data_IF_159052006349
#
_entry.id   IF_159052006349
#
_cell.length_a   1.000
_cell.length_b   1.000
_cell.length_c   1.000
_cell.angle_alpha   90.00
_cell.angle_beta   90.00
_cell.angle_gamma   90.00
#
_symmetry.space_group_name_H-M   'P 1'
#
loop_
_entity.id
_entity.type
_entity.pdbx_description
1 polymer ?
#
# COMPACT_ATOMS: atom_id res chain seq x y z
N UNK A 1 40.98 18.26 31.88
CA UNK A 1 39.56 19.00 31.29
C UNK A 1 39.90 19.30 29.50
N UNK A 2 39.26 18.09 29.00
CA UNK A 2 38.90 18.49 27.49
C UNK A 2 37.63 19.43 27.09
N UNK A 3 37.41 20.46 26.76
CA UNK A 3 36.20 21.29 26.06
C UNK A 3 35.43 20.68 25.02
N UNK A 4 34.55 20.16 25.09
CA UNK A 4 33.19 18.97 24.22
C UNK A 4 33.16 20.37 22.98
N UNK A 5 33.32 20.50 21.84
CA UNK A 5 33.56 21.71 21.40
C UNK A 5 32.02 21.00 21.15
N UNK A 6 31.38 22.32 21.22
CA UNK A 6 30.34 22.79 20.74
C UNK A 6 29.82 22.80 19.38
N UNK A 7 28.74 21.75 18.93
CA UNK A 7 28.28 22.36 17.61
C UNK A 7 28.06 23.44 17.34
N UNK A 8 28.35 24.49 16.56
CA UNK A 8 27.66 25.24 16.69
C UNK A 8 26.08 25.57 16.23
N UNK A 9 25.46 26.71 16.73
CA UNK A 9 24.14 26.80 16.54
C UNK A 9 23.97 27.37 15.28
N UNK A 10 24.56 28.36 14.62
CA UNK A 10 24.91 28.63 13.06
C UNK A 10 24.30 27.55 12.53
N UNK A 11 25.44 26.85 12.57
CA UNK A 11 25.15 25.40 11.27
C UNK A 11 24.25 24.71 11.04
N UNK A 12 23.62 24.35 12.57
CA UNK A 12 22.21 23.75 12.81
C UNK A 12 20.80 24.69 11.95
N UNK A 13 21.50 26.17 12.16
CA UNK A 13 20.23 26.51 11.88
C UNK A 13 20.71 26.87 10.49
N UNK A 14 21.46 27.41 9.81
CA UNK A 14 21.78 26.65 8.51
C UNK A 14 21.57 25.80 7.56
N UNK A 15 21.03 24.24 8.54
CA UNK A 15 20.89 22.95 7.98
C UNK A 15 19.39 22.98 8.10
N UNK A 16 18.68 23.68 8.73
CA UNK A 16 16.91 23.55 9.44
C UNK A 16 16.57 24.82 8.77
N UNK A 17 17.25 25.48 7.65
CA UNK A 17 16.31 26.60 6.85
C UNK A 17 14.90 26.45 6.35
N UNK A 18 13.71 26.99 6.71
CA UNK A 18 12.46 26.88 6.79
C UNK A 18 12.06 27.15 5.24
N UNK A 19 12.79 27.63 4.52
CA UNK A 19 12.83 27.79 2.55
C UNK A 19 13.65 26.39 2.34
N UNK A 20 14.30 25.36 2.87
CA UNK A 20 14.79 24.44 2.46
C UNK A 20 13.65 23.24 2.56
N UNK A 21 12.97 23.25 3.53
CA UNK A 21 11.77 22.14 3.76
C UNK A 21 10.72 22.97 2.89
N UNK A 22 10.60 23.89 2.89
CA UNK A 22 9.21 24.69 2.05
C UNK A 22 9.38 24.21 0.46
N UNK A 23 10.84 24.50 0.06
CA UNK A 23 11.26 23.99 -1.70
C UNK A 23 11.01 22.26 -1.62
N UNK A 24 11.10 21.81 -0.83
CA UNK A 24 11.20 20.60 -0.56
C UNK A 24 9.71 19.95 -0.95
N UNK A 25 8.67 20.95 -0.26
CA UNK A 25 7.00 19.98 -0.02
C UNK A 25 6.30 20.68 -1.47
N UNK A 26 6.73 21.55 -2.52
CA UNK A 26 6.46 21.39 -3.95
C UNK A 26 6.79 20.71 -4.62
N UNK A 27 7.93 19.71 -4.97
CA UNK A 27 8.31 19.08 -5.91
C UNK A 27 8.32 17.62 -5.54
N UNK A 28 6.91 16.82 -6.37
CA UNK A 28 7.24 15.57 -6.54
C UNK A 28 8.51 14.75 -6.91
N UNK A 29 8.92 13.96 -5.43
CA UNK A 29 9.88 13.03 -6.20
C UNK A 29 11.50 13.52 -5.74
N UNK A 30 11.61 13.46 -4.60
CA UNK A 30 12.86 13.60 -3.42
C UNK A 30 13.02 13.44 -2.28
N UNK A 31 12.92 12.02 -1.74
CA UNK A 31 12.64 11.73 -0.55
C UNK A 31 14.05 11.55 1.06
N UNK A 32 14.38 12.74 1.43
CA UNK A 32 14.68 12.80 2.86
C UNK A 32 13.28 13.10 3.61
N UNK A 33 12.69 12.63 4.58
CA UNK A 33 11.47 12.93 5.03
C UNK A 33 11.99 13.47 6.13
N UNK A 34 12.31 15.12 6.30
CA UNK A 34 12.51 15.78 7.58
C UNK A 34 11.93 16.64 7.56
N UNK A 35 10.45 16.66 8.81
CA UNK A 35 9.23 17.40 8.72
C UNK A 35 9.52 17.78 9.87
N UNK A 36 9.46 19.65 10.35
CA UNK A 36 9.84 20.10 11.33
C UNK A 36 8.12 20.38 11.47
N UNK A 37 7.34 20.11 12.83
CA UNK A 37 5.89 21.05 13.22
C UNK A 37 6.62 21.77 14.54
N UNK A 38 5.62 23.17 14.39
CA UNK A 38 5.98 24.01 15.33
C UNK A 38 5.15 24.16 15.80
N UNK A 39 4.85 25.08 17.63
CA UNK A 39 3.92 24.94 18.45
C UNK A 39 4.19 26.10 19.38
N UNK A 40 3.48 27.28 19.32
CA UNK A 40 3.45 27.94 20.44
C UNK A 40 2.88 27.78 21.87
N UNK A 41 3.33 27.13 22.88
CA UNK A 41 3.17 26.91 24.03
C UNK A 41 1.79 27.71 24.67
N UNK A 42 1.14 27.68 25.16
CA UNK A 42 0.35 28.09 26.55
C UNK A 42 1.01 27.67 27.87
N UNK A 43 0.61 28.90 28.59
CA UNK A 43 1.06 28.74 30.34
C UNK A 43 0.84 26.83 30.73
N UNK A 44 1.90 26.51 30.80
CA UNK A 44 1.86 24.70 32.02
C UNK A 44 1.40 24.01 30.79
N UNK A 45 1.40 24.45 29.37
CA UNK A 45 1.37 23.44 28.44
C UNK A 45 2.14 22.19 28.10
N UNK A 46 1.91 20.84 28.06
CA UNK A 46 2.59 19.76 28.08
C UNK A 46 1.92 18.96 27.21
N UNK A 47 1.03 18.91 26.27
CA UNK A 47 0.41 18.28 25.32
C UNK A 47 0.44 18.82 23.81
N UNK A 48 1.02 18.37 23.04
CA UNK A 48 1.29 19.46 21.27
C UNK A 48 0.47 17.94 20.84
N UNK A 49 -0.22 18.23 20.13
CA UNK A 49 -1.01 17.41 18.93
C UNK A 49 -1.92 17.89 18.07
N UNK A 50 -2.04 17.49 16.67
CA UNK A 50 -2.79 18.16 16.29
C UNK A 50 -2.24 19.35 15.03
N UNK A 51 -3.16 20.26 14.61
CA UNK A 51 -2.12 20.58 13.54
C UNK A 51 -1.01 22.00 14.30
N UNK A 52 0.07 22.07 13.82
CA UNK A 52 0.77 22.92 14.25
C UNK A 52 0.78 24.51 13.59
N UNK A 53 1.22 25.06 14.04
CA UNK A 53 1.40 26.51 13.66
C UNK A 53 1.30 26.77 12.20
N UNK A 54 1.74 26.01 11.38
CA UNK A 54 1.98 25.91 10.01
C UNK A 54 1.10 25.23 9.47
N UNK A 55 0.11 24.62 10.10
CA UNK A 55 -1.17 23.92 9.45
C UNK A 55 -1.13 22.64 9.65
N UNK A 56 -0.08 21.97 9.62
CA UNK A 56 0.55 20.57 9.22
C UNK A 56 0.05 19.76 10.60
N UNK A 57 -0.71 18.49 10.37
CA UNK A 57 -1.34 17.41 11.14
C UNK A 57 0.26 17.28 12.43
N UNK A 58 0.16 16.85 13.31
CA UNK A 58 1.64 16.25 14.05
C UNK A 58 1.63 14.63 13.26
N UNK A 59 2.32 14.21 13.05
CA UNK A 59 2.67 13.09 12.44
C UNK A 59 3.97 12.34 12.63
N UNK A 60 4.70 11.32 13.46
CA UNK A 60 5.92 11.18 13.57
C UNK A 60 5.84 9.36 13.39
N UNK A 61 6.77 8.71 13.32
CA UNK A 61 7.33 7.31 13.46
C UNK A 61 7.67 7.65 14.79
N UNK A 62 7.31 6.01 15.56
CA UNK A 62 7.71 6.05 16.98
C UNK A 62 9.40 6.12 17.02
N UNK A 63 10.19 6.78 18.04
CA UNK A 63 11.47 6.45 17.80
C UNK A 63 11.93 7.74 16.41
N UNK A 64 11.65 8.18 15.91
CA UNK A 64 12.26 8.89 15.08
C UNK A 64 11.60 10.43 15.15
N UNK A 65 11.98 11.10 16.59
CA UNK A 65 11.86 12.13 16.56
C UNK A 65 12.39 13.39 17.48
N UNK A 66 12.55 14.27 17.33
CA UNK A 66 13.62 15.08 17.99
C UNK A 66 12.77 16.48 18.62
N UNK A 67 12.39 17.02 20.00
CA UNK A 67 11.52 17.55 20.25
C UNK A 67 12.72 18.42 21.35
N UNK A 68 12.26 20.18 20.80
CA UNK A 68 13.18 21.14 20.87
C UNK A 68 12.30 22.21 21.93
N UNK A 69 12.86 22.55 22.99
CA UNK A 69 12.29 23.78 23.64
C UNK A 69 13.37 25.27 23.37
N UNK A 70 12.47 25.94 22.75
CA UNK A 70 12.80 27.69 22.13
C UNK A 70 14.23 27.14 21.69
N UNK A 71 14.17 25.92 20.67
CA UNK A 71 15.74 25.88 20.02
C UNK A 71 16.55 24.97 20.39
N UNK A 72 16.54 24.25 22.05
CA UNK A 72 17.43 23.84 23.13
C UNK A 72 16.75 22.13 22.51
N UNK A 73 17.60 21.11 21.95
CA UNK A 73 17.23 20.03 22.20
C UNK A 73 16.79 19.39 23.80
N UNK A 74 15.71 18.78 23.53
CA UNK A 74 15.15 18.38 24.84
C UNK A 74 15.67 16.56 25.05
N UNK A 75 16.67 15.82 26.05
CA UNK A 75 16.55 14.89 25.84
C UNK A 75 15.57 13.88 26.32
N UNK A 76 15.68 12.67 25.87
CA UNK A 76 14.24 11.42 25.65
C UNK A 76 13.61 11.43 26.94
N UNK A 77 14.64 11.83 28.30
CA UNK A 77 13.65 11.66 29.43
C UNK A 77 13.20 12.69 29.71
N UNK A 78 12.68 13.53 28.93
CA UNK A 78 11.88 14.98 29.49
C UNK A 78 10.68 15.02 28.37
N UNK A 79 10.03 14.10 27.73
CA UNK A 79 8.82 14.06 27.26
C UNK A 79 8.26 12.21 26.65
N UNK A 80 7.28 12.51 26.52
CA UNK A 80 7.11 10.65 25.88
C UNK A 80 5.92 11.21 24.16
N UNK A 81 6.96 10.35 23.19
CA UNK A 81 6.74 10.35 21.73
C UNK A 81 6.56 9.04 21.73
N UNK A 82 5.44 8.19 21.36
CA UNK A 82 5.21 7.01 21.44
C UNK A 82 3.91 6.70 20.38
N UNK A 83 3.14 7.28 20.29
CA UNK A 83 1.75 7.16 19.85
C UNK A 83 1.87 8.04 18.29
N UNK A 84 2.83 8.01 17.62
CA UNK A 84 2.83 9.12 16.23
C UNK A 84 1.95 10.22 15.89
N UNK A 85 1.17 10.51 16.97
CA UNK A 85 0.56 12.18 16.80
C UNK A 85 0.49 13.14 17.93
N UNK A 86 1.36 12.74 19.04
CA UNK A 86 1.39 13.98 19.84
C UNK A 86 2.54 13.31 20.85
N UNK A 87 3.02 14.62 21.46
CA UNK A 87 4.49 14.66 22.25
C UNK A 87 3.96 15.38 23.53
N UNK A 88 4.48 14.50 24.29
CA UNK A 88 4.05 15.42 25.92
C UNK A 88 5.12 15.38 26.84
N UNK A 89 5.40 16.66 27.00
CA UNK A 89 6.75 17.01 28.08
C UNK A 89 6.55 16.52 29.43
N UNK A 90 7.23 16.08 29.95
CA UNK A 90 7.45 15.81 31.22
C UNK A 90 7.36 17.21 32.55
N UNK A 91 7.60 18.34 31.75
CA UNK A 91 7.17 19.51 32.47
C UNK A 91 6.56 20.27 31.57
N UNK A 92 5.44 21.27 32.13
CA UNK A 92 4.77 21.96 31.70
C UNK A 92 5.64 23.09 30.79
N UNK A 93 5.49 23.25 29.70
CA UNK A 93 5.69 24.62 28.69
C UNK A 93 5.75 25.62 29.29
N UNK A 94 6.34 27.33 29.43
CA UNK A 94 6.11 28.82 29.30
C UNK A 94 5.63 28.85 28.54
N UNK A 95 4.26 30.07 28.90
CA UNK A 95 3.68 30.64 27.96
C UNK A 95 4.73 31.36 26.95
N UNK A 96 4.01 31.08 25.11
CA UNK A 96 5.15 31.77 24.23
C UNK A 96 6.11 30.55 24.28
N UNK A 97 6.85 29.97 24.99
CA UNK A 97 7.51 29.16 24.78
C UNK A 97 7.54 28.75 23.02
N UNK A 98 8.40 27.99 21.95
CA UNK A 98 8.18 27.86 21.07
C UNK A 98 8.61 25.77 21.22
N UNK A 99 7.89 25.24 21.16
CA UNK A 99 8.13 23.65 20.59
C UNK A 99 8.33 23.50 19.20
N UNK A 100 9.25 23.21 18.79
CA UNK A 100 9.79 21.95 17.72
C UNK A 100 9.88 20.52 17.83
N UNK A 101 9.55 19.99 17.07
CA UNK A 101 9.08 19.01 16.79
C UNK A 101 9.59 18.24 15.25
N UNK A 102 11.03 17.73 15.34
CA UNK A 102 11.25 17.09 13.77
C UNK A 102 11.36 15.72 13.70
N UNK A 103 10.73 15.11 12.82
CA UNK A 103 10.97 13.95 12.96
C UNK A 103 11.16 13.49 11.21
N UNK A 104 11.92 12.42 11.26
CA UNK A 104 12.31 12.11 10.03
C UNK A 104 11.70 10.36 9.94
N UNK A 105 11.52 10.06 8.91
CA UNK A 105 11.26 8.88 8.10
C UNK A 105 12.63 8.03 7.76
N UNK A 106 12.06 6.70 8.35
CA UNK A 106 13.90 5.85 7.39
C UNK A 106 12.79 5.66 6.09
N UNK A 107 14.65 5.14 4.86
CA UNK A 107 14.40 5.95 3.92
C UNK A 107 13.38 4.65 2.72
N UNK A 108 12.38 4.14 3.19
CA UNK A 108 11.42 3.22 2.71
C UNK A 108 9.98 4.47 2.50
N UNK A 109 9.35 5.49 3.14
CA UNK A 109 8.50 6.04 3.78
C UNK A 109 7.94 7.31 2.97
N UNK A 110 8.80 7.28 1.25
CA UNK A 110 8.79 8.46 1.08
C UNK A 110 8.24 8.35 -0.44
N UNK A 111 6.81 8.39 -0.16
CA UNK A 111 6.37 9.10 -1.83
C UNK A 111 5.06 9.54 -1.00
N UNK A 112 4.66 11.07 -1.38
CA UNK A 112 3.50 11.86 -1.14
C UNK A 112 2.48 11.25 -0.56
N UNK A 113 1.71 10.25 -0.10
CA UNK A 113 1.13 9.90 0.23
C UNK A 113 1.42 8.22 1.49
N UNK A 114 1.40 8.99 2.45
CA UNK A 114 1.92 8.06 3.60
C UNK A 114 1.00 6.06 3.37
N UNK A 115 1.89 5.57 2.68
CA UNK A 115 1.71 4.32 2.73
C UNK A 115 2.67 3.68 3.57
N UNK A 116 2.88 4.36 4.78
CA UNK A 116 3.63 3.81 6.19
C UNK A 116 2.59 2.58 6.37
N UNK A 117 3.60 1.24 5.89
CA UNK A 117 3.28 -0.02 6.34
C UNK A 117 3.07 0.01 7.99
N UNK A 118 2.17 0.85 8.35
CA UNK A 118 2.21 0.50 10.14
C UNK A 118 1.79 -0.40 10.91
N UNK A 119 1.63 -1.78 10.22
CA UNK A 119 1.38 -3.10 10.99
C UNK A 119 1.77 -3.89 10.62
N UNK A 120 3.04 -4.87 10.91
CA UNK A 120 3.91 -5.96 10.75
C UNK A 120 2.81 -7.28 10.13
N UNK A 121 1.20 -6.75 10.01
CA UNK A 121 0.16 -7.75 9.93
C UNK A 121 -0.04 -8.30 8.46
N UNK A 122 0.21 -9.13 8.39
CA UNK A 122 -0.41 -9.26 6.96
C UNK A 122 -1.62 -10.21 7.08
N UNK A 123 -2.32 -9.89 6.40
CA UNK A 123 -4.19 -10.71 6.66
C UNK A 123 -4.54 -11.31 5.33
N UNK A 124 -4.57 -13.06 5.50
CA UNK A 124 -5.01 -13.89 4.18
C UNK A 124 -6.37 -14.40 4.47
N UNK A 125 -7.36 -14.32 3.34
CA UNK A 125 -8.92 -15.09 3.46
C UNK A 125 -9.25 -15.65 2.16
N UNK A 126 -9.88 -16.08 2.43
CA UNK A 126 -10.73 -17.62 1.50
C UNK A 126 -9.81 -18.43 1.56
N UNK A 127 -10.25 -19.52 0.46
CA UNK A 127 -9.75 -20.40 -0.21
C UNK A 127 -10.00 -20.77 -1.38
N UNK A 128 -9.05 -21.90 -2.03
CA UNK A 128 -9.13 -22.75 -2.98
C UNK A 128 -10.81 -23.77 -2.83
N UNK A 129 -10.79 -24.46 -4.03
CA UNK A 129 -11.78 -25.96 -3.68
C UNK A 129 -12.09 -26.75 -2.42
N UNK A 130 -12.73 -26.50 -1.88
CA UNK A 130 -14.22 -26.13 -1.44
C UNK A 130 -13.65 -25.07 -1.06
N UNK A 131 -14.58 -23.85 -1.28
CA UNK A 131 -14.45 -22.33 -1.12
C UNK A 131 -14.40 -21.87 0.61
N UNK A 132 -13.58 -21.54 1.39
CA UNK A 132 -13.92 -21.37 2.77
C UNK A 132 -13.77 -19.56 2.65
N UNK A 133 -14.57 -19.37 4.06
CA UNK A 133 -14.88 -17.85 4.52
C UNK A 133 -13.25 -17.62 5.85
N UNK A 134 -12.80 -18.72 5.92
CA UNK A 134 -11.74 -18.46 7.24
C UNK A 134 -10.43 -17.08 6.58
N UNK A 135 -10.36 -16.18 7.74
CA UNK A 135 -9.33 -15.11 7.49
C UNK A 135 -7.96 -15.54 8.55
N UNK A 136 -6.53 -15.60 7.83
CA UNK A 136 -5.80 -16.00 8.70
C UNK A 136 -5.06 -14.90 9.04
N UNK A 137 -4.18 -14.45 9.88
CA UNK A 137 -3.13 -13.53 9.99
C UNK A 137 -2.19 -13.64 10.38
N UNK A 138 -0.65 -13.22 9.75
CA UNK A 138 0.54 -13.23 10.52
C UNK A 138 1.48 -11.64 11.12
N UNK A 139 2.31 -11.77 11.28
CA UNK A 139 3.08 -10.57 11.60
C UNK A 139 4.17 -10.83 11.04
N UNK A 140 4.33 -9.76 9.59
CA UNK A 140 5.77 -10.24 8.44
C UNK A 140 7.01 -9.76 9.49
N UNK A 141 7.37 -9.14 10.30
CA UNK A 141 8.78 -8.76 10.83
C UNK A 141 8.76 -9.66 12.10
N UNK A 142 8.40 -11.08 12.10
CA UNK A 142 8.81 -12.29 12.85
C UNK A 142 8.01 -13.54 12.23
N UNK A 143 9.04 -14.66 12.12
CA UNK A 143 8.82 -15.94 11.80
C UNK A 143 7.75 -16.83 13.16
N UNK A 144 6.96 -17.03 12.51
CA UNK A 144 5.53 -17.68 13.20
C UNK A 144 4.41 -18.38 12.45
N UNK A 145 4.20 -19.28 12.97
CA UNK A 145 2.53 -19.86 12.14
C UNK A 145 1.32 -18.63 12.41
N UNK A 146 0.64 -18.73 11.06
CA UNK A 146 -0.50 -17.55 10.87
C UNK A 146 -1.32 -18.07 12.54
N UNK A 147 -2.05 -17.00 12.99
CA UNK A 147 -3.66 -17.44 13.53
C UNK A 147 -4.87 -17.07 13.37
N UNK A 148 -5.66 -17.90 13.35
CA UNK A 148 -7.14 -16.89 13.14
C UNK A 148 -7.84 -15.26 13.48
N UNK A 149 -7.56 -15.01 12.22
CA UNK A 149 -8.65 -13.51 12.73
C UNK A 149 -9.71 -13.58 12.62
N UNK A 150 -10.21 -14.83 11.91
CA UNK A 150 -12.26 -14.07 11.89
C UNK A 150 -12.45 -15.20 10.28
N UNK A 151 -13.74 -14.48 10.16
CA UNK A 151 -14.58 -15.25 8.86
C UNK A 151 -14.77 -14.09 8.17
N UNK A 152 -14.42 -13.94 6.63
CA UNK A 152 -15.56 -13.42 6.09
C UNK A 152 -16.58 -13.60 5.83
N UNK A 153 -17.75 -13.06 5.42
CA UNK A 153 -18.96 -12.99 5.14
C UNK A 153 -19.78 -14.23 3.97
N UNK A 154 -18.89 -14.69 3.28
CA UNK A 154 -19.08 -15.67 2.72
C UNK A 154 -17.67 -16.61 2.25
N UNK A 155 -17.56 -17.68 2.00
CA UNK A 155 -16.92 -18.17 1.45
C UNK A 155 -16.58 -18.13 0.13
N UNK A 156 -15.67 -18.40 -0.36
CA UNK A 156 -14.61 -17.82 -1.50
C UNK A 156 -13.63 -18.22 -1.92
N UNK A 157 -13.37 -18.26 -3.52
CA UNK A 157 -11.49 -18.28 -3.89
C UNK A 157 -11.70 -17.23 -5.04
N UNK A 158 -10.22 -16.98 -5.52
CA UNK A 158 -10.08 -16.55 -6.76
C UNK A 158 -10.85 -14.79 -6.79
N UNK A 159 -11.20 -14.52 -5.34
CA UNK A 159 -11.15 -13.27 -5.34
C UNK A 159 -9.94 -12.31 -5.20
N UNK A 160 -9.80 -11.31 -5.49
CA UNK A 160 -8.95 -10.00 -4.99
C UNK A 160 -8.75 -9.49 -3.69
N UNK A 161 -7.58 -9.19 -2.93
CA UNK A 161 -7.36 -8.17 -1.86
C UNK A 161 -6.70 -7.40 -2.22
N UNK A 162 -6.40 -5.86 -1.17
CA UNK A 162 -6.16 -4.74 -1.33
C UNK A 162 -6.35 -4.02 -0.05
N UNK A 163 -5.70 -3.06 0.23
CA UNK A 163 -6.03 -2.73 1.84
C UNK A 163 -5.03 -1.18 1.52
N UNK A 164 -5.48 -0.81 2.63
CA UNK A 164 -4.77 0.46 3.05
C UNK A 164 -3.90 0.32 4.72
N UNK A 165 -3.44 1.34 5.34
CA UNK A 165 -2.89 1.57 6.77
C UNK A 165 -4.08 0.92 8.02
N UNK A 166 -4.92 0.92 7.55
CA UNK A 166 -6.09 0.51 8.40
C UNK A 166 -7.40 -0.81 7.84
N UNK A 167 -7.70 -0.73 6.82
CA UNK A 167 -8.60 -1.99 6.48
C UNK A 167 -8.12 -2.40 4.97
N UNK A 168 -8.33 -3.70 5.44
CA UNK A 168 -8.13 -4.77 4.64
C UNK A 168 -9.60 -5.32 3.44
N UNK A 169 -9.28 -4.95 2.33
CA UNK A 169 -10.63 -5.29 1.55
C UNK A 169 -10.75 -6.87 0.35
N UNK A 170 -11.46 -7.48 0.61
CA UNK A 170 -11.42 -8.74 0.00
C UNK A 170 -12.64 -8.59 -0.77
N UNK A 171 -12.27 -8.61 -2.61
CA UNK A 171 -13.33 -8.67 -3.69
C UNK A 171 -13.27 -9.16 -4.89
N UNK A 172 -14.85 -9.33 -5.07
CA UNK A 172 -15.71 -10.64 -5.89
C UNK A 172 -14.99 -12.05 -5.09
N UNK A 173 -14.99 -13.18 -6.53
CA UNK A 173 -14.29 -14.50 -6.52
C UNK A 173 -15.52 -15.59 -6.79
N UNK A 174 -15.90 -16.50 -6.41
CA UNK A 174 -16.98 -17.38 -6.83
C UNK A 174 -16.69 -18.43 -5.37
N UNK A 175 -18.10 -18.53 -4.66
CA UNK A 175 -18.33 -19.81 -4.17
C UNK A 175 -19.05 -20.91 -4.43
N UNK A 176 -18.08 -21.90 -4.10
CA UNK A 176 -18.71 -23.47 -4.64
C UNK A 176 -20.13 -23.98 -4.80
N UNK A 177 -20.92 -23.28 -3.99
CA UNK A 177 -22.34 -23.42 -3.80
C UNK A 177 -23.52 -22.64 -4.38
N UNK A 178 -22.40 -21.05 -4.53
CA UNK A 178 -23.77 -19.97 -5.31
C UNK A 178 -22.88 -19.72 -6.54
N UNK A 179 -22.04 -19.56 -7.19
CA UNK A 179 -20.66 -19.51 -8.16
C UNK A 179 -20.46 -17.69 -7.74
N UNK A 180 -20.29 -17.04 -9.29
CA UNK A 180 -19.50 -15.77 -8.76
C UNK A 180 -20.59 -14.80 -7.66
N UNK A 181 -19.09 -14.09 -7.27
CA UNK A 181 -19.66 -12.78 -6.53
C UNK A 181 -19.17 -11.44 -6.65
N UNK A 182 -20.03 -10.36 -6.39
CA UNK A 182 -19.57 -9.16 -6.41
C UNK A 182 -19.22 -8.53 -5.29
N UNK A 183 -19.70 -9.55 -3.56
CA UNK A 183 -19.15 -9.14 -2.43
C UNK A 183 -18.14 -8.21 -2.51
N UNK A 184 -17.94 -7.03 -1.98
CA UNK A 184 -16.89 -6.53 -1.15
C UNK A 184 -16.92 -6.53 0.30
N UNK A 185 -16.01 -7.37 1.02
CA UNK A 185 -15.68 -7.29 2.52
C UNK A 185 -14.59 -6.72 3.18
N UNK A 186 -14.94 -6.17 4.30
CA UNK A 186 -14.49 -5.12 4.60
C UNK A 186 -13.34 -5.70 5.82
N UNK A 187 -12.34 -5.87 6.87
CA UNK A 187 -11.73 -5.93 7.97
C UNK A 187 -10.88 -4.83 8.17
N UNK A 188 -10.81 -4.53 9.76
CA UNK A 188 -9.78 -3.92 10.41
C UNK A 188 -8.71 -4.53 10.85
N UNK A 189 -7.31 -4.39 9.76
CA UNK A 189 -6.14 -4.79 9.89
C UNK A 189 -5.76 -5.27 11.88
N UNK A 190 -5.66 -3.82 12.69
CA UNK A 190 -5.44 -4.56 13.91
C UNK A 190 -6.00 -4.89 14.77
N UNK A 191 -7.34 -5.33 14.55
CA UNK A 191 -8.51 -6.17 15.31
C UNK A 191 -8.43 -6.98 14.82
N UNK A 192 -8.59 -8.81 15.30
CA UNK A 192 -9.03 -9.85 14.93
C UNK A 192 -10.62 -9.87 15.12
N UNK A 193 -10.99 -9.97 14.49
CA UNK A 193 -12.65 -9.80 13.99
C UNK A 193 -13.27 -10.60 12.47
N UNK A 194 -14.33 -11.29 12.21
CA UNK A 194 -15.34 -11.47 11.31
C UNK A 194 -14.74 -10.12 9.87
N UNK A 195 -14.84 -10.24 9.29
CA UNK A 195 -15.66 -8.83 7.89
C UNK A 195 -16.74 -8.33 8.37
N UNK A 196 -16.64 -6.89 7.69
CA UNK A 196 -18.18 -6.89 7.38
C UNK A 196 -18.46 -6.24 5.92
N UNK A 197 -19.67 -6.52 5.69
CA UNK A 197 -19.86 -5.98 4.15
C UNK A 197 -19.56 -4.37 4.54
N UNK A 198 -18.86 -4.38 3.26
CA UNK A 198 -18.38 -2.81 2.64
C UNK A 198 -19.20 -2.41 1.48
N UNK A 199 -19.53 -3.10 0.70
CA UNK A 199 -20.63 -3.13 -0.76
C UNK A 199 -20.11 -4.16 -1.87
N UNK A 200 -20.38 -3.73 -2.94
CA UNK A 200 -20.33 -4.49 -4.34
C UNK A 200 -19.99 -3.87 -5.37
N UNK A 201 -18.61 -4.91 -5.62
CA UNK A 201 -18.30 -4.48 -7.26
C UNK A 201 -19.70 -4.00 -8.27
N UNK A 202 -19.12 -3.73 -9.36
CA UNK A 202 -20.43 -3.26 -10.59
C UNK A 202 -20.28 -4.44 -11.27
N UNK A 203 -20.50 -5.79 -11.22
CA UNK A 203 -20.01 -7.04 -11.75
C UNK A 203 -20.03 -8.03 -10.47
N UNK A 204 -20.65 -9.18 -10.89
CA UNK A 204 -19.44 -10.80 -10.05
C UNK A 204 -18.33 -10.66 -10.93
N UNK A 205 -17.16 -10.80 -10.42
CA UNK A 205 -15.96 -11.64 -10.79
C UNK A 205 -15.31 -12.07 -10.33
N UNK A 206 -14.07 -12.72 -11.02
CA UNK A 206 -13.41 -13.45 -10.36
C UNK A 206 -11.86 -14.11 -11.49
N UNK A 207 -10.82 -13.92 -10.26
CA UNK A 207 -9.42 -13.95 -10.58
C UNK A 207 -9.16 -13.11 -11.89
N UNK A 208 -9.39 -11.89 -10.90
CA UNK A 208 -9.18 -10.48 -11.13
C UNK A 208 -7.71 -9.80 -10.12
N UNK A 209 -6.91 -8.83 -11.23
CA UNK A 209 -5.72 -8.35 -10.32
C UNK A 209 -6.44 -6.97 -9.61
N UNK A 210 -5.48 -6.74 -8.64
CA UNK A 210 -5.98 -5.91 -7.74
C UNK A 210 -5.06 -4.66 -7.48
N UNK A 211 -5.34 -3.57 -7.39
CA UNK A 211 -4.40 -2.28 -6.79
C UNK A 211 -4.82 -1.66 -5.33
N UNK A 212 -3.68 -0.75 -5.14
CA UNK A 212 -3.99 0.33 -4.25
C UNK A 212 -3.39 1.28 -3.34
N UNK A 213 -3.58 2.91 -3.98
CA UNK A 213 -2.87 4.01 -3.15
C UNK A 213 -3.07 3.97 -1.78
N UNK A 214 -3.87 3.37 -1.16
CA UNK A 214 -4.31 3.45 0.17
C UNK A 214 -5.08 4.29 0.55
N UNK A 215 -5.82 5.00 -0.36
CA UNK A 215 -7.31 6.10 -0.52
C UNK A 215 -7.93 5.43 -1.45
N UNK A 216 -7.70 5.03 -2.68
CA UNK A 216 -8.61 4.11 -3.60
C UNK A 216 -7.45 2.98 -3.94
N UNK A 217 -8.79 1.99 -4.03
CA UNK A 217 -8.06 0.80 -4.45
C UNK A 217 -9.53 -0.29 -5.24
N UNK A 218 -8.90 -1.17 -5.61
CA UNK A 218 -9.77 -1.99 -6.72
C UNK A 218 -9.72 -3.32 -7.37
N UNK A 219 -10.75 -3.67 -8.29
CA UNK A 219 -9.80 -4.69 -9.05
C UNK A 219 -10.04 -4.48 -10.78
N UNK A 220 -9.00 -5.36 -11.32
CA UNK A 220 -8.82 -5.08 -12.74
C UNK A 220 -9.31 -6.24 -13.61
N UNK A 221 -9.91 -6.08 -14.98
CA UNK A 221 -10.18 -7.52 -15.55
C UNK A 221 -11.00 -7.96 -14.45
N UNK A 222 -10.60 -9.71 -15.03
CA UNK A 222 -11.33 -11.30 -14.45
C UNK A 222 -12.22 -11.94 -15.16
N UNK A 223 -12.87 -12.51 -15.00
CA UNK A 223 -14.25 -13.10 -15.57
C UNK A 223 -15.57 -13.16 -15.00
N UNK A 224 -16.71 -12.60 -15.67
CA UNK A 224 -17.77 -12.20 -15.09
C UNK A 224 -18.67 -13.11 -15.11
N UNK A 225 -18.28 -14.61 -15.61
CA UNK A 225 -19.53 -15.47 -15.77
C UNK A 225 -19.44 -16.45 -17.26
N UNK A 226 -19.16 -15.03 -17.98
CA UNK A 226 -19.66 -15.61 -19.38
C UNK A 226 -18.53 -15.11 -20.62
N UNK A 227 -17.88 -14.05 -20.00
CA UNK A 227 -16.48 -14.03 -20.67
C UNK A 227 -15.33 -13.32 -20.14
N UNK A 228 -14.07 -12.88 -20.51
CA UNK A 228 -13.25 -12.41 -19.87
C UNK A 228 -13.36 -10.75 -19.87
N UNK A 229 -12.88 -9.98 -19.26
CA UNK A 229 -13.39 -8.67 -18.67
C UNK A 229 -12.24 -7.77 -18.67
N UNK A 230 -11.96 -6.57 -19.70
CA UNK A 230 -11.16 -5.81 -19.32
C UNK A 230 -11.51 -4.30 -18.20
N UNK A 231 -12.87 -4.59 -17.65
CA UNK A 231 -13.45 -3.50 -16.63
C UNK A 231 -12.29 -3.20 -15.30
N UNK A 232 -12.19 -1.76 -14.89
CA UNK A 232 -11.67 -1.57 -13.74
C UNK A 232 -12.69 -0.95 -12.68
N UNK A 233 -13.05 -1.73 -11.75
CA UNK A 233 -13.87 -1.02 -10.29
C UNK A 233 -13.07 -0.48 -9.16
N UNK A 234 -13.51 0.38 -8.66
CA UNK A 234 -12.99 1.18 -7.89
C UNK A 234 -13.72 1.30 -6.59
N UNK A 235 -12.80 1.58 -5.43
CA UNK A 235 -13.73 2.28 -4.05
C UNK A 235 -12.58 2.78 -3.44
N UNK A 236 -13.15 4.06 -2.73
CA UNK A 236 -12.46 4.45 -1.44
C UNK A 236 -12.44 3.74 -0.54
N UNK A 237 -11.16 3.15 0.06
CA UNK A 237 -11.06 2.45 0.96
C UNK A 237 -11.70 2.78 2.45
N UNK A 238 -11.64 3.74 2.91
CA UNK A 238 -12.08 4.39 4.09
C UNK A 238 -13.66 4.55 4.12
N UNK A 239 -14.39 4.14 3.05
CA UNK A 239 -15.72 4.87 3.01
C UNK A 239 -16.79 3.58 2.51
N UNK A 240 -17.44 2.93 2.95
CA UNK A 240 -17.69 1.89 2.83
C UNK A 240 -19.02 2.20 1.56
N UNK A 241 -19.45 1.29 0.83
CA UNK A 241 -19.95 1.45 -0.41
C UNK A 241 -19.64 0.83 -2.14
N UNK A 242 -20.91 1.06 -3.22
CA UNK A 242 -20.29 0.14 -3.88
C UNK A 242 -19.31 0.96 -4.37
N UNK A 243 -18.61 0.06 -5.35
CA UNK A 243 -17.70 0.17 -6.27
C UNK A 243 -18.56 0.82 -7.64
N UNK A 244 -17.37 1.77 -8.17
CA UNK A 244 -17.58 2.81 -9.28
C UNK A 244 -16.89 2.15 -10.23
N UNK A 245 -17.35 2.25 -11.52
CA UNK A 245 -16.15 1.82 -12.61
C UNK A 245 -15.21 3.41 -12.87
N UNK A 246 -13.97 2.38 -13.25
CA UNK A 246 -12.60 3.34 -13.20
C UNK A 246 -12.63 3.68 -14.77
N UNK A 247 -12.88 2.60 -15.25
CA UNK A 247 -12.72 2.72 -16.83
C UNK A 247 -12.27 1.27 -17.12
N UNK A 248 -11.66 1.29 -18.57
CA UNK A 248 -11.39 -0.16 -18.86
C UNK A 248 -10.05 -0.44 -19.19
N UNK A 249 -9.51 -1.75 -18.65
CA UNK A 249 -7.71 -1.84 -19.17
C UNK A 249 -7.46 -1.77 -20.61
N UNK A 250 -8.83 -2.43 -21.22
CA UNK A 250 -8.55 -2.23 -23.06
C UNK A 250 -7.93 -3.24 -23.64
N UNK A 251 -8.07 -4.81 -22.83
CA UNK A 251 -7.57 -5.84 -22.70
C UNK A 251 -8.34 -6.95 -22.40
N UNK A 252 -9.46 -7.66 -22.76
CA UNK A 252 -10.09 -8.98 -22.34
C UNK A 252 -9.36 -9.66 -21.47
N UNK A 253 -8.79 -9.67 -20.37
CA UNK A 253 -8.24 -10.92 -19.49
C UNK A 253 -8.77 -11.01 -18.00
N UNK A 254 -7.97 -12.61 -18.39
CA UNK A 254 -8.25 -12.84 -16.22
C UNK A 254 -7.11 -13.22 -15.82
N UNK A 255 -6.76 -13.99 -14.58
CA UNK A 255 -6.16 -14.61 -14.28
C UNK A 255 -4.28 -14.06 -14.51
N UNK A 256 -4.57 -12.29 -14.33
CA UNK A 256 -3.28 -11.88 -14.47
C UNK A 256 -2.80 -11.08 -13.14
N UNK A 257 -2.01 -10.22 -12.78
CA UNK A 257 -1.73 -10.01 -11.19
C UNK A 257 -1.69 -8.45 -11.41
N UNK A 258 -1.83 -7.75 -10.24
CA UNK A 258 -1.32 -6.03 -10.06
C UNK A 258 -0.24 -6.01 -9.21
N UNK A 259 0.09 -4.86 -9.90
CA UNK A 259 1.47 -4.23 -9.44
C UNK A 259 1.22 -2.36 -9.34
N UNK A 260 1.67 -2.09 -7.98
CA UNK A 260 1.41 -0.34 -8.03
C UNK A 260 2.22 0.17 -7.06
N UNK A 261 2.81 1.28 -7.24
CA UNK A 261 2.97 2.73 -6.80
C UNK A 261 2.43 3.41 -5.89
N UNK A 262 2.44 4.59 -5.76
CA UNK A 262 1.17 5.35 -5.17
C UNK A 262 0.38 5.92 -6.29
N UNK A 263 1.20 6.09 -7.37
CA UNK A 263 0.35 7.02 -9.08
C UNK A 263 0.39 6.15 -9.91
N UNK A 264 0.30 4.51 -10.20
CA UNK A 264 0.56 3.78 -11.10
C UNK A 264 0.18 2.52 -10.43
N UNK A 265 -1.20 1.95 -11.49
CA UNK A 265 -1.28 0.30 -10.97
C UNK A 265 -1.34 -0.28 -12.29
N UNK A 266 -0.18 -1.42 -12.37
CA UNK A 266 -0.14 -1.74 -13.66
C UNK A 266 -0.63 -3.58 -13.57
N UNK A 267 -1.38 -3.68 -14.68
CA UNK A 267 -1.84 -4.82 -14.47
C UNK A 267 -0.72 -5.82 -15.58
N UNK A 268 -0.38 -7.08 -14.83
CA UNK A 268 0.46 -8.28 -16.11
C UNK A 268 -0.02 -9.09 -16.23
N UNK A 269 0.12 -9.38 -18.01
CA UNK A 269 -0.21 -10.75 -18.56
C UNK A 269 -1.86 -11.15 -18.09
N UNK A 270 -1.67 -12.73 -17.70
CA UNK A 270 -3.46 -13.39 -17.88
C UNK A 270 -3.19 -14.33 -19.16
N UNK A 271 -4.27 -14.41 -19.09
CA UNK A 271 -5.39 -15.29 -20.45
C UNK A 271 -6.11 -14.01 -20.72
N UNK A 272 -5.99 -13.82 -22.47
CA UNK A 272 -6.30 -13.51 -23.08
C UNK A 272 -7.58 -14.18 -23.37
N UNK A 273 -8.79 -12.96 -23.97
CA UNK A 273 -10.04 -13.30 -24.71
C UNK A 273 -10.31 -13.36 -25.80
N UNK A 274 -9.28 -12.45 -26.62
CA UNK A 274 -9.12 -12.77 -28.02
C UNK A 274 -7.92 -13.27 -28.46
N UNK A 275 -6.95 -13.49 -27.34
CA UNK A 275 -6.01 -14.42 -28.25
C UNK A 275 -6.52 -16.35 -27.82
N UNK A 276 -7.40 -16.27 -26.70
CA UNK A 276 -7.40 -17.65 -26.16
C UNK A 276 -6.32 -18.25 -25.65
N UNK A 277 -5.45 -17.80 -25.17
CA UNK A 277 -4.27 -17.59 -24.94
C UNK A 277 -3.54 -17.03 -23.54
N UNK A 278 -2.45 -17.33 -23.68
CA UNK A 278 -2.31 -16.68 -22.44
C UNK A 278 -1.12 -15.84 -23.07
N UNK A 279 -1.51 -13.98 -22.53
CA UNK A 279 -0.44 -13.17 -22.94
C UNK A 279 0.54 -12.85 -22.05
N UNK A 280 1.63 -11.80 -22.86
CA UNK A 280 2.91 -10.93 -22.12
C UNK A 280 2.47 -9.38 -21.90
N UNK A 281 1.53 -8.88 -22.13
CA UNK A 281 0.91 -7.78 -22.31
C UNK A 281 0.61 -6.86 -21.26
N UNK A 282 1.14 -5.66 -20.30
CA UNK A 282 0.98 -4.82 -19.44
C UNK A 282 0.42 -3.83 -19.92
N UNK A 283 -0.37 -3.24 -18.91
CA UNK A 283 -1.40 -2.05 -19.06
C UNK A 283 -1.37 -1.59 -17.93
N UNK A 284 -1.48 -0.35 -17.56
CA UNK A 284 -1.03 0.58 -16.84
C UNK A 284 -2.25 1.99 -16.26
N UNK A 285 -2.75 2.30 -15.50
CA UNK A 285 -3.72 3.55 -15.03
C UNK A 285 -2.72 4.08 -14.31
N UNK A 286 -3.71 5.51 -13.92
CA UNK A 286 -2.99 6.47 -13.20
C UNK A 286 -3.63 6.72 -12.43
N UNK A 287 -3.99 5.89 -11.00
CA UNK A 287 -5.02 5.58 -9.83
C UNK A 287 -5.42 6.82 -9.43
N UNK A 288 -4.88 8.14 -9.68
CA UNK A 288 -5.77 9.37 -8.91
C UNK A 288 -6.75 9.90 -10.14
N UNK A 289 -6.95 9.73 -11.58
CA UNK A 289 -7.71 9.67 -12.17
C UNK A 289 -8.62 9.24 -13.27
N UNK A 290 -9.78 9.24 -13.62
CA UNK A 290 -10.54 8.03 -14.07
C UNK A 290 -10.09 7.83 -15.31
N UNK A 291 -10.38 6.42 -15.96
CA UNK A 291 -9.86 6.60 -17.54
C UNK A 291 -9.53 5.28 -18.29
N UNK A 292 -9.49 4.92 -19.07
CA UNK A 292 -8.89 3.98 -19.37
C UNK A 292 -7.48 3.43 -19.58
N UNK A 293 -6.83 2.51 -19.22
CA UNK A 293 -5.64 1.94 -19.46
C UNK A 293 -4.37 1.91 -20.78
N UNK A 294 -3.41 2.27 -20.11
CA UNK A 294 -2.46 2.29 -21.64
C UNK A 294 -1.86 1.48 -21.56
N UNK A 295 -0.83 1.04 -22.57
CA UNK A 295 0.40 0.08 -22.23
C UNK A 295 1.63 0.42 -21.62
N UNK A 296 1.80 -0.36 -21.33
CA UNK A 296 3.18 -0.16 -20.57
C UNK A 296 4.30 -0.71 -20.90
N UNK A 297 3.75 -1.91 -21.83
CA UNK A 297 5.24 -2.78 -22.34
C UNK A 297 4.50 -4.42 -22.06
N UNK A 298 5.88 -5.55 -22.35
CA UNK A 298 5.74 -6.75 -22.69
C UNK A 298 6.60 -7.25 -21.04
N UNK A 299 5.76 -8.19 -20.59
CA UNK A 299 6.64 -9.15 -19.71
C UNK A 299 7.29 -10.14 -20.76
N UNK A 300 8.51 -10.54 -20.44
CA UNK A 300 9.49 -11.74 -21.44
C UNK A 300 8.49 -12.80 -21.74
N UNK A 301 7.83 -13.08 -20.90
CA UNK A 301 6.87 -14.30 -21.02
C UNK A 301 5.20 -14.53 -21.15
N UNK A 302 4.89 -14.84 -21.75
CA UNK A 302 3.48 -14.65 -21.81
C UNK A 302 2.76 -15.83 -20.47
N UNK A 303 2.09 -14.75 -19.73
CA UNK A 303 2.27 -15.63 -18.13
C UNK A 303 0.70 -15.62 -17.98
N UNK A 304 0.07 -16.73 -17.06
CA UNK A 304 -1.13 -16.39 -15.94
C UNK A 304 -0.80 -17.09 -14.74
N UNK A 305 -1.92 -16.76 -13.98
CA UNK A 305 -1.34 -17.75 -12.29
C UNK A 305 -0.32 -17.10 -11.88
N UNK A 306 0.32 -16.21 -12.09
CA UNK A 306 1.50 -15.91 -11.60
C UNK A 306 1.15 -14.65 -10.53
N UNK A 307 2.18 -14.77 -9.28
CA UNK A 307 2.11 -13.99 -8.41
C UNK A 307 3.04 -12.59 -8.75
N UNK A 308 2.68 -11.61 -8.06
CA UNK A 308 3.33 -10.34 -8.01
C UNK A 308 3.37 -9.62 -6.86
N UNK A 309 4.68 -8.89 -6.34
CA UNK A 309 4.97 -8.72 -5.31
C UNK A 309 5.57 -7.25 -5.60
N UNK A 310 5.83 -6.07 -4.79
CA UNK A 310 6.79 -5.00 -5.49
C UNK A 310 6.89 -4.43 -4.27
N UNK A 311 7.79 -3.03 -4.23
CA UNK A 311 8.01 -1.40 -3.39
C UNK A 311 7.35 -0.74 -4.08
N UNK A 312 7.75 0.66 -3.78
CA UNK A 312 7.24 1.93 -4.65
C UNK A 312 8.07 2.30 -5.40
N UNK A 313 9.08 1.08 -5.95
CA UNK A 313 10.15 1.56 -6.93
C UNK A 313 9.62 0.20 -8.43
N UNK A 314 9.96 -0.77 -7.90
CA UNK A 314 9.86 -2.58 -8.25
C UNK A 314 8.76 -3.14 -8.32
N UNK A 315 7.68 -3.49 -9.52
CA UNK A 315 6.97 -4.59 -9.80
C UNK A 315 7.66 -5.77 -9.97
N UNK A 316 7.38 -6.95 -9.14
CA UNK A 316 8.10 -8.77 -10.24
C UNK A 316 6.99 -9.26 -9.75
N UNK A 317 7.44 -10.09 -10.64
CA UNK A 317 6.19 -11.23 -11.18
C UNK A 317 6.85 -12.22 -11.03
N UNK A 318 6.72 -13.62 -10.62
CA UNK A 318 6.95 -14.57 -9.92
C UNK A 318 5.99 -15.89 -10.43
N UNK A 319 6.77 -16.65 -11.19
CA UNK A 319 6.34 -18.37 -12.02
C UNK A 319 5.30 -18.30 -12.69
N UNK A 320 3.84 -18.66 -12.47
CA UNK A 320 2.99 -18.99 -13.74
C UNK A 320 2.91 -20.22 -14.37
N UNK A 321 2.31 -20.09 -14.95
CA UNK A 321 2.04 -20.41 -16.33
C UNK A 321 2.59 -20.22 -17.72
N UNK A 322 3.78 -20.49 -18.06
CA UNK A 322 4.36 -20.45 -19.56
C UNK A 322 3.91 -21.34 -20.33
N UNK A 323 3.11 -21.35 -21.57
CA UNK A 323 2.91 -22.17 -22.56
C UNK A 323 2.11 -23.41 -22.29
N UNK A 324 2.29 -24.39 -23.27
CA UNK A 324 0.35 -25.29 -22.55
C UNK A 324 0.78 -26.12 -21.72
N UNK A 325 1.93 -26.39 -20.81
CA UNK A 325 2.13 -27.19 -19.53
C UNK A 325 2.83 -26.45 -18.47
N UNK A 326 3.55 -25.65 -18.34
CA UNK A 326 4.85 -25.65 -17.85
C UNK A 326 4.48 -24.84 -17.07
N UNK A 327 4.50 -24.75 -15.42
CA UNK A 327 5.15 -23.88 -14.51
C UNK A 327 6.22 -23.37 -14.85
N UNK A 328 6.37 -22.01 -14.69
CA UNK A 328 7.87 -21.46 -15.05
C UNK A 328 8.31 -21.17 -13.39
N UNK A 329 9.56 -20.84 -13.08
CA UNK A 329 10.48 -20.21 -12.38
C UNK A 329 10.73 -18.63 -12.68
N UNK A 330 10.50 -18.33 -13.90
CA UNK A 330 11.10 -16.99 -14.10
C UNK A 330 10.56 -16.14 -13.35
N UNK A 331 11.34 -15.19 -13.05
CA UNK A 331 10.57 -13.71 -12.45
C UNK A 331 11.16 -12.82 -13.13
N UNK A 332 10.31 -11.79 -13.28
CA UNK A 332 10.85 -10.74 -14.04
C UNK A 332 10.42 -9.20 -13.09
N UNK A 333 10.87 -8.01 -13.59
CA UNK A 333 10.74 -6.97 -13.12
C UNK A 333 10.68 -5.62 -13.95
N UNK A 334 9.52 -4.80 -13.33
CA UNK A 334 9.20 -3.13 -13.91
C UNK A 334 9.44 -2.38 -13.01
N UNK A 335 10.34 -1.00 -13.16
CA UNK A 335 9.82 -0.04 -12.54
C UNK A 335 8.70 0.78 -12.71
N UNK A 336 7.70 0.67 -12.19
CA UNK A 336 6.68 0.89 -12.00
C UNK A 336 5.95 2.21 -12.40
N UNK A 337 7.21 3.63 -12.44
CA UNK A 337 6.62 4.65 -12.74
C UNK A 337 7.58 5.05 -14.40
N UNK A 338 7.62 3.99 -14.67
CA UNK A 338 8.52 3.94 -15.95
C UNK A 338 7.73 3.09 -17.22
N UNK A 339 7.13 3.18 -18.36
CA UNK A 339 6.29 1.92 -18.98
C UNK A 339 7.55 1.24 -19.86
N UNK A 340 7.51 0.37 -20.09
CA UNK A 340 8.78 -0.54 -21.02
C UNK A 340 8.29 -1.75 -20.46
N UNK A 341 9.33 -2.20 -21.18
CA UNK A 341 9.37 -4.29 -21.59
C UNK A 341 9.79 -4.58 -20.03
N UNK A 342 9.24 -5.64 -19.55
CA UNK A 342 10.26 -6.53 -18.06
C UNK A 342 11.68 -6.58 -18.44
N UNK A 343 12.22 -6.71 -17.76
CA UNK A 343 13.43 -7.50 -17.86
C UNK A 343 14.02 -8.54 -16.53
N UNK A 344 14.77 -9.26 -16.86
CA UNK A 344 14.81 -10.60 -16.03
C UNK A 344 15.20 -10.26 -14.77
N UNK A 345 14.81 -11.13 -13.81
CA UNK A 345 14.90 -10.17 -12.22
C UNK A 345 15.53 -11.93 -11.98
N UNK A 346 15.75 -13.28 -12.69
CA UNK A 346 15.99 -14.70 -12.01
C UNK A 346 15.17 -15.23 -11.67
N UNK A 347 15.48 -16.57 -10.92
CA UNK A 347 14.17 -17.39 -10.82
C UNK A 347 13.93 -18.10 -9.69
N UNK A 348 12.68 -18.49 -9.28
CA UNK A 348 12.52 -18.97 -8.07
C UNK A 348 12.81 -20.41 -8.34
N UNK A 349 13.23 -21.23 -6.87
CA UNK A 349 13.86 -22.29 -6.82
C UNK A 349 13.17 -23.34 -7.33
N UNK A 350 11.90 -23.32 -7.63
CA UNK A 350 10.70 -24.54 -8.31
C UNK A 350 9.64 -23.94 -9.42
N UNK A 351 9.27 -23.73 -10.56
CA UNK A 351 8.14 -23.77 -10.80
C UNK A 351 6.93 -24.05 -10.34
N UNK A 352 6.27 -22.90 -10.28
CA UNK A 352 4.79 -22.66 -9.47
C UNK A 352 4.16 -21.91 -10.30
N UNK A 353 2.83 -22.23 -9.98
CA UNK A 353 1.28 -21.66 -10.45
C UNK A 353 0.54 -21.30 -9.05
N UNK A 354 -0.23 -20.28 -9.65
CA UNK A 354 -1.51 -19.97 -8.40
C UNK A 354 -0.79 -19.31 -7.26
N UNK A 355 0.08 -18.17 -7.33
CA UNK A 355 1.04 -17.88 -6.59
C UNK A 355 0.46 -16.53 -6.49
N UNK A 356 -0.10 -16.44 -5.03
CA UNK A 356 -0.51 -14.72 -4.51
C UNK A 356 0.49 -14.13 -3.77
N UNK A 357 1.01 -12.93 -3.76
CA UNK A 357 2.11 -12.12 -3.58
C UNK A 357 1.80 -11.12 -2.57
#
# INVERSE_FOLDING_TARGET
TSSAAGIDSALITTLIDSSYVAARSSSSGDASGFVKFQYTATNNQTTFQDSASSGVVLAYSKDHVLVHYNGVVLPASDYTATNGNSVVLGTGADSGAIISIASWSHGTDFGGNDIAWYGGRAVVGGRDYPSKNTIDYFNIGSSGNASDFGDLQRARFGGCAFSNITYGIFAGGTETSVGLLDEIDRVTIATTANSTDFGNLTTTNYNQGAFSNGTRGGAMCGYDGSTRVDKIDYITIATPGNAADFGDMGTDVNEGSGVNDNTYAVHTGGYGQSASSKINEMRYITMATLGNGTDFGDLDYALNSHGSAGDATRGVTAGGHSGASNYTSAMDYITISTPGNSTDFGSLSVGRTECDG
#
